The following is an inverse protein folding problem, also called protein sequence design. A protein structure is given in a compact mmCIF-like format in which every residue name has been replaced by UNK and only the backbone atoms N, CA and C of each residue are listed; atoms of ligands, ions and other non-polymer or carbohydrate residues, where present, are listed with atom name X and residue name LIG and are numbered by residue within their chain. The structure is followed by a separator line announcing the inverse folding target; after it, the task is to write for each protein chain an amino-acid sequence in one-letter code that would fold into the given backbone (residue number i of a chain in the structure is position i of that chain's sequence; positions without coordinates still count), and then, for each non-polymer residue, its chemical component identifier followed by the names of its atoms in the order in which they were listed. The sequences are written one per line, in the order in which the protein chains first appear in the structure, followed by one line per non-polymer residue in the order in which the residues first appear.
data_IF_678115977680
#
_entry.id   IF_678115977680
#
_cell.length_a   1.000
_cell.length_b   1.000
_cell.length_c   1.000
_cell.angle_alpha   90.00
_cell.angle_beta   90.00
_cell.angle_gamma   90.00
#
_symmetry.space_group_name_H-M   'P 1'
#
loop_
_entity.id
_entity.type
_entity.pdbx_description
1 polymer ?
#
# COMPACT_ATOMS: atom_id res chain seq x y z
N UNK A 1 34.03 23.52 29.31
CA UNK A 1 33.62 22.18 28.63
C UNK A 1 32.30 22.05 29.39
N UNK A 2 32.15 21.95 30.40
CA UNK A 2 30.56 21.41 30.88
C UNK A 2 29.38 22.11 30.21
N UNK A 3 29.29 23.16 29.30
CA UNK A 3 28.44 24.02 28.67
C UNK A 3 28.44 22.94 27.65
N UNK A 4 29.32 23.28 26.70
CA UNK A 4 29.51 22.31 25.49
C UNK A 4 29.14 20.98 25.62
N UNK A 5 29.06 20.11 26.73
CA UNK A 5 28.39 18.83 26.79
C UNK A 5 26.82 18.89 27.15
N UNK A 6 26.44 19.94 27.74
CA UNK A 6 25.55 20.40 27.67
C UNK A 6 24.19 20.20 26.23
N UNK A 7 25.32 20.61 25.53
CA UNK A 7 24.75 21.08 24.14
C UNK A 7 24.70 20.04 23.26
N UNK A 8 25.47 19.47 23.34
CA UNK A 8 25.73 17.90 22.73
C UNK A 8 24.56 17.09 22.91
N UNK A 9 24.49 17.21 24.02
CA UNK A 9 23.15 15.92 24.62
C UNK A 9 21.72 16.16 24.09
N UNK A 10 21.42 18.00 24.04
CA UNK A 10 20.17 18.18 23.85
C UNK A 10 20.35 18.12 22.34
N UNK A 11 21.45 18.42 21.46
CA UNK A 11 20.94 17.98 19.97
C UNK A 11 20.97 16.47 20.00
N UNK A 12 21.57 15.71 20.47
CA UNK A 12 21.32 14.58 20.30
C UNK A 12 19.71 13.60 20.77
N UNK A 13 18.74 14.13 21.49
CA UNK A 13 17.63 14.11 22.07
C UNK A 13 16.57 14.82 21.43
N UNK A 14 16.71 15.51 20.02
CA UNK A 14 15.97 16.29 19.25
C UNK A 14 16.15 15.30 18.15
N UNK A 15 17.04 14.91 17.92
CA UNK A 15 17.40 13.83 16.52
C UNK A 15 16.05 12.36 16.68
N UNK A 16 16.34 12.15 18.42
CA UNK A 16 15.49 10.79 18.07
C UNK A 16 13.51 11.14 18.54
N UNK A 17 13.35 12.39 18.31
CA UNK A 17 12.33 12.31 18.49
C UNK A 17 11.55 12.76 16.79
N UNK A 18 12.24 12.69 15.85
CA UNK A 18 12.43 12.98 14.68
C UNK A 18 11.73 12.27 13.50
N UNK A 19 11.72 10.77 14.23
CA UNK A 19 11.08 9.69 13.37
C UNK A 19 8.97 9.64 13.70
N UNK A 20 9.02 10.41 12.57
CA UNK A 20 7.39 10.16 12.46
C UNK A 20 6.52 9.00 12.36
N UNK A 21 5.70 8.33 12.79
CA UNK A 21 5.07 7.12 12.32
C UNK A 21 4.67 7.28 11.25
N UNK A 22 5.34 6.25 9.89
CA UNK A 22 4.93 6.33 8.40
C UNK A 22 4.05 4.99 8.37
N UNK A 23 2.66 5.54 7.30
CA UNK A 23 1.76 4.75 6.81
C UNK A 23 2.32 4.13 5.82
N UNK A 24 2.42 2.61 5.63
CA UNK A 24 2.49 2.11 4.50
C UNK A 24 1.25 2.28 3.50
N UNK A 25 1.12 2.51 1.91
CA UNK A 25 1.05 2.22 1.15
C UNK A 25 0.64 1.00 0.57
N UNK A 26 -0.67 0.36 0.35
CA UNK A 26 -0.94 -1.00 0.12
C UNK A 26 -1.76 -0.71 -1.06
N UNK A 27 -1.64 -0.96 -2.32
CA UNK A 27 -2.59 -0.74 -3.35
C UNK A 27 -2.75 -2.58 -4.17
N UNK A 28 -3.82 -2.71 -4.32
CA UNK A 28 -4.26 -3.83 -5.34
C UNK A 28 -4.87 -3.94 -6.52
N UNK A 29 -4.76 -4.47 -7.56
CA UNK A 29 -5.62 -5.12 -8.43
C UNK A 29 -6.37 -6.21 -8.40
N UNK A 30 -7.94 -5.90 -8.05
CA UNK A 30 -8.64 -7.00 -7.62
C UNK A 30 -9.94 -7.03 -8.92
N UNK A 31 -10.54 -8.41 -8.37
CA UNK A 31 -11.95 -8.37 -9.62
C UNK A 31 -12.97 -9.25 -8.74
N UNK A 32 -14.41 -8.90 -8.62
CA UNK A 32 -15.13 -9.64 -8.38
C UNK A 32 -15.08 -11.04 -8.57
N UNK A 33 -14.66 -11.55 -9.52
CA UNK A 33 -14.82 -12.96 -10.52
C UNK A 33 -13.34 -13.67 -10.41
N UNK A 34 -12.58 -13.18 -10.06
CA UNK A 34 -11.21 -14.02 -10.18
C UNK A 34 -10.81 -14.69 -8.99
N UNK A 35 -10.87 -15.84 -8.58
CA UNK A 35 -9.98 -16.61 -7.64
C UNK A 35 -8.73 -15.57 -7.27
N UNK A 36 -7.97 -15.54 -7.86
CA UNK A 36 -6.61 -14.83 -7.61
C UNK A 36 -7.37 -13.43 -6.72
N UNK A 37 -8.64 -13.06 -6.88
CA UNK A 37 -8.62 -11.91 -6.06
C UNK A 37 -9.10 -12.12 -4.68
N UNK A 38 -9.58 -13.37 -4.29
CA UNK A 38 -10.34 -14.23 -3.43
C UNK A 38 -8.85 -14.48 -2.51
N UNK A 39 -8.09 -15.09 -3.00
CA UNK A 39 -6.41 -15.07 -2.23
C UNK A 39 -6.00 -13.51 -1.84
N UNK A 40 -5.96 -12.73 -2.52
CA UNK A 40 -5.81 -11.26 -2.14
C UNK A 40 -6.76 -10.59 -0.87
N UNK A 41 -7.84 -11.36 -0.72
CA UNK A 41 -8.77 -10.34 -0.08
C UNK A 41 -7.98 -11.11 1.48
N UNK A 42 -7.63 -12.55 1.20
CA UNK A 42 -6.99 -12.99 2.78
C UNK A 42 -6.05 -12.51 2.71
N UNK A 43 -5.12 -12.08 1.83
CA UNK A 43 -3.77 -11.20 2.47
C UNK A 43 -4.32 -10.16 2.55
N UNK A 44 -4.75 -9.41 2.55
CA UNK A 44 -5.14 -7.92 3.34
C UNK A 44 -6.06 -8.07 4.20
N UNK A 45 -6.47 -8.90 5.03
CA UNK A 45 -7.30 -9.04 5.91
C UNK A 45 -5.57 -9.74 6.92
N UNK A 46 -5.31 -10.53 6.67
CA UNK A 46 -4.01 -10.92 7.10
C UNK A 46 -2.92 -9.38 7.60
N UNK A 47 -2.76 -9.10 6.69
CA UNK A 47 -1.69 -7.42 6.44
C UNK A 47 -2.57 -6.47 7.48
N UNK A 48 -3.91 -6.01 7.21
CA UNK A 48 -4.62 -5.09 8.12
C UNK A 48 -4.79 -6.13 10.11
N UNK A 49 -4.90 -7.06 10.03
CA UNK A 49 -4.56 -7.66 11.36
C UNK A 49 -2.84 -7.25 12.07
N UNK A 50 -2.45 -7.93 11.21
CA UNK A 50 -0.91 -7.66 11.17
C UNK A 50 -0.41 -6.41 11.77
N UNK A 51 -0.35 -5.36 10.94
CA UNK A 51 0.01 -3.46 10.84
C UNK A 51 -1.36 -2.78 11.76
N UNK A 52 -2.27 -2.95 11.53
CA UNK A 52 -3.37 -2.34 12.27
C UNK A 52 -3.01 -0.53 11.14
N UNK A 53 -2.91 0.13 12.24
CA UNK A 53 -3.33 1.34 11.29
C UNK A 53 -1.51 2.15 10.67
N UNK A 54 -0.87 0.85 10.83
CA UNK A 54 0.81 1.42 10.31
C UNK A 54 0.69 0.69 8.15
N UNK A 55 -0.40 0.67 8.37
CA UNK A 55 -1.06 0.31 6.48
C UNK A 55 -1.86 1.29 6.14
N UNK A 56 -1.83 1.41 4.80
CA UNK A 56 -3.46 2.04 4.53
C UNK A 56 -3.51 0.62 2.95
N UNK A 57 -5.13 0.32 2.77
CA UNK A 57 -4.83 -0.60 2.15
C UNK A 57 -6.09 -0.11 1.04
N UNK A 58 -5.64 -0.41 -0.18
CA UNK A 58 -6.34 0.19 -1.36
C UNK A 58 -6.29 -0.56 -2.37
N UNK A 59 -7.83 -1.21 -2.61
CA UNK A 59 -8.24 -1.86 -3.85
C UNK A 59 -8.65 -1.33 -5.11
N UNK A 60 -8.12 -1.76 -6.37
CA UNK A 60 -8.47 -1.30 -7.19
C UNK A 60 -9.35 -2.55 -8.79
N UNK A 61 -10.17 -2.03 -9.07
CA UNK A 61 -11.02 -2.63 -10.11
C UNK A 61 -10.64 -2.28 -11.64
N UNK A 62 -9.47 -3.02 -12.02
CA UNK A 62 -9.52 -1.83 -13.61
C UNK A 62 -10.17 -2.74 -14.31
N UNK A 63 -11.06 -3.74 -14.52
CA UNK A 63 -11.38 -4.60 -15.51
C UNK A 63 -12.86 -4.69 -15.65
N UNK A 64 -13.47 -4.08 -16.72
CA UNK A 64 -14.89 -4.03 -16.29
C UNK A 64 -15.72 -5.49 -17.68
N UNK A 65 -14.94 -5.96 -18.56
CA UNK A 65 -15.02 -6.86 -19.74
C UNK A 65 -15.18 -7.98 -19.33
N UNK A 66 -14.74 -8.60 -18.71
CA UNK A 66 -14.76 -9.91 -18.62
C UNK A 66 -16.18 -10.72 -17.62
N UNK A 67 -16.68 -11.53 -18.10
CA UNK A 67 -17.99 -12.39 -17.76
C UNK A 67 -19.31 -11.49 -16.56
N UNK A 68 -19.35 -10.49 -17.73
CA UNK A 68 -20.72 -9.62 -17.39
C UNK A 68 -20.26 -7.78 -16.81
N UNK A 69 -18.79 -8.07 -16.68
CA UNK A 69 -18.39 -6.70 -15.93
C UNK A 69 -17.79 -6.50 -14.75
N UNK A 70 -17.18 -5.98 -13.94
CA UNK A 70 -16.79 -6.04 -12.47
C UNK A 70 -17.80 -4.69 -12.06
N UNK A 71 -18.74 -4.81 -11.16
CA UNK A 71 -19.67 -3.46 -10.75
C UNK A 71 -18.51 -2.82 -9.85
N UNK A 72 -17.40 -2.86 -9.89
CA UNK A 72 -16.69 -2.01 -8.74
C UNK A 72 -16.26 -1.18 -9.85
N UNK A 73 -15.78 -1.58 -10.93
CA UNK A 73 -15.01 -1.00 -12.02
C UNK A 73 -14.91 0.69 -12.06
N UNK A 74 -14.05 1.45 -12.18
CA UNK A 74 -14.23 2.40 -12.91
C UNK A 74 -12.71 3.04 -13.35
N UNK A 75 -12.92 3.81 -14.33
CA UNK A 75 -11.75 4.39 -15.27
C UNK A 75 -10.72 4.89 -14.15
N UNK A 76 -10.42 5.19 -13.25
CA UNK A 76 -9.23 5.48 -12.09
C UNK A 76 -8.57 4.27 -11.79
N UNK A 77 -9.44 3.48 -11.50
CA UNK A 77 -8.74 2.10 -11.56
C UNK A 77 -7.85 1.30 -13.10
N UNK A 78 -8.44 1.15 -13.73
CA UNK A 78 -7.68 1.19 -15.26
C UNK A 78 -6.52 1.92 -15.22
N UNK A 79 -6.30 3.36 -15.51
CA UNK A 79 -5.45 3.71 -15.25
C UNK A 79 -3.84 3.70 -14.61
N UNK A 80 -4.48 3.66 -13.19
CA UNK A 80 -3.68 3.11 -11.93
C UNK A 80 -3.08 1.69 -12.55
N UNK A 81 -3.71 0.99 -12.94
CA UNK A 81 -3.57 -0.51 -13.55
C UNK A 81 -2.50 -0.01 -14.50
N UNK A 82 -2.59 0.77 -15.37
CA UNK A 82 -1.56 0.69 -16.42
C UNK A 82 -0.02 1.97 -15.94
N UNK A 83 -0.22 2.63 -14.93
CA UNK A 83 0.34 3.51 -14.69
C UNK A 83 1.61 2.56 -13.91
N UNK A 84 1.00 1.77 -12.94
CA UNK A 84 2.17 0.93 -12.09
C UNK A 84 2.47 -0.26 -12.55
N UNK A 85 2.35 -1.15 -14.55
CA UNK A 85 1.75 -2.33 -14.53
C UNK A 85 1.66 -3.04 -14.09
N UNK A 86 0.45 -3.29 -13.08
CA UNK A 86 -0.06 -3.84 -12.44
C UNK A 86 -1.91 -4.44 -13.16
N UNK A 87 -1.30 -5.23 -14.24
CA UNK A 87 -2.03 -5.54 -15.17
C UNK A 87 -2.90 -7.22 -14.70
N UNK A 88 -2.54 -7.88 -13.87
CA UNK A 88 -3.09 -8.76 -13.20
C UNK A 88 -3.53 -8.44 -12.36
N UNK A 89 -4.78 -9.83 -12.12
CA UNK A 89 -5.67 -9.38 -10.39
C UNK A 89 -4.55 -10.10 -9.58
N UNK A 90 -5.07 -9.98 -7.94
CA UNK A 90 -3.76 -10.31 -6.96
C UNK A 90 -2.67 -9.73 -7.11
N UNK A 91 -2.45 -8.70 -7.84
CA UNK A 91 -0.69 -8.09 -8.00
C UNK A 91 -0.92 -6.85 -7.10
N UNK A 92 0.07 -6.31 -6.49
CA UNK A 92 0.03 -5.44 -5.55
C UNK A 92 1.33 -4.34 -5.74
N UNK A 93 1.39 -3.05 -5.33
CA UNK A 93 2.24 -2.18 -5.15
C UNK A 93 2.29 -1.99 -4.17
N UNK A 94 3.55 -2.03 -3.41
CA UNK A 94 3.96 -0.72 -1.92
C UNK A 94 4.48 0.17 -1.96
N UNK A 95 3.87 1.37 -1.56
CA UNK A 95 4.18 2.64 -1.31
C UNK A 95 4.39 3.60 -2.77
N UNK A 96 3.94 2.40 -4.05
CA UNK A 96 3.97 3.32 -5.37
C UNK A 96 5.02 2.39 -6.15
N UNK A 97 5.96 1.59 -5.91
CA UNK A 97 6.82 0.92 -6.44
C UNK A 97 6.70 0.08 -6.52
N UNK A 98 6.53 -0.16 -8.28
CA UNK A 98 6.15 -1.73 -9.04
C UNK A 98 7.49 -2.70 -8.94
N UNK A 99 6.94 -3.65 -8.12
CA UNK A 99 7.57 -5.03 -8.11
C UNK A 99 7.61 -6.04 -9.52
N UNK A 100 8.40 -5.86 -10.55
CA UNK A 100 8.33 -6.07 -11.55
C UNK A 100 8.82 -7.58 -10.94
N UNK A 101 8.00 -8.91 -10.62
CA UNK A 101 8.09 -10.33 -10.06
C UNK A 101 7.85 -10.94 -11.48
#
# INVERSE_FOLDING_TARGET
MKQLFTFSILLFSVTLFAQSPRTVLFEMSESVWTPASVEAICAKEDLRSTYGNDIAIIGYHPDNIQNGGDPMYNTISSQWSDIFGVNQFGRASIDRVSYNG
#
